data_IF_235068153658
#
_entry.id   IF_235068153658
#
_cell.length_a   1.000
_cell.length_b   1.000
_cell.length_c   1.000
_cell.angle_alpha   90.00
_cell.angle_beta   90.00
_cell.angle_gamma   90.00
#
_symmetry.space_group_name_H-M   'P 1'
#
loop_
_entity.id
_entity.type
_entity.pdbx_description
1 polymer ?
#
# COMPACT_ATOMS: atom_id res chain seq x y z
N UNK A 1 -25.72 -9.92 10.12
CA UNK A 1 -25.37 -9.63 9.92
C UNK A 1 -24.30 -9.12 9.82
N UNK A 2 -24.13 -9.68 9.37
CA UNK A 2 -23.13 -9.52 9.16
C UNK A 2 -22.10 -8.50 9.03
N UNK A 3 -22.62 -9.14 8.63
CA UNK A 3 -22.00 -8.27 8.63
C UNK A 3 -20.79 -7.49 8.68
N UNK A 4 -20.63 -7.37 8.80
CA UNK A 4 -19.78 -6.63 9.09
C UNK A 4 -18.44 -7.25 8.83
N UNK A 5 -18.23 -7.40 7.69
CA UNK A 5 -17.08 -8.42 7.29
C UNK A 5 -16.44 -6.77 7.09
N UNK A 6 -15.05 -7.79 8.25
CA UNK A 6 -14.22 -6.68 7.73
C UNK A 6 -13.67 -7.72 6.07
N UNK A 7 -13.24 -6.33 5.08
CA UNK A 7 -12.96 -6.75 4.41
C UNK A 7 -11.30 -6.76 3.98
N UNK A 8 -11.06 -6.01 5.00
CA UNK A 8 -9.56 -5.69 4.96
C UNK A 8 -8.48 -6.79 5.14
N UNK A 9 -7.20 -6.71 4.52
CA UNK A 9 -6.36 -7.80 4.81
C UNK A 9 -4.95 -7.16 5.30
N UNK A 10 -4.66 -7.81 5.94
CA UNK A 10 -3.08 -7.38 6.34
C UNK A 10 -1.96 -7.83 5.79
N UNK A 11 -1.03 -7.16 4.73
CA UNK A 11 -0.13 -7.64 3.68
C UNK A 11 0.97 -7.47 4.40
N UNK A 12 1.76 -8.71 4.25
CA UNK A 12 3.05 -8.35 4.90
C UNK A 12 4.49 -7.78 3.42
N UNK A 13 5.34 -7.22 4.01
CA UNK A 13 6.30 -6.65 2.92
C UNK A 13 6.37 -7.48 1.81
N UNK A 14 6.53 -9.16 2.24
CA UNK A 14 6.59 -10.11 0.44
C UNK A 14 5.53 -9.63 -0.37
N UNK A 15 3.99 -9.83 0.92
CA UNK A 15 3.20 -9.29 -0.11
C UNK A 15 2.71 -7.72 -0.90
N UNK A 16 2.96 -7.03 -0.35
CA UNK A 16 3.40 -5.59 -0.46
C UNK A 16 4.42 -5.64 -2.27
N UNK A 17 5.14 -6.01 -2.04
CA UNK A 17 6.80 -6.54 -2.99
C UNK A 17 6.22 -7.02 -4.42
N UNK A 18 5.29 -7.61 -3.95
CA UNK A 18 4.76 -8.73 -5.10
C UNK A 18 3.59 -7.54 -5.66
N UNK A 19 2.91 -6.94 -4.93
CA UNK A 19 1.37 -6.10 -5.35
C UNK A 19 2.12 -4.94 -6.38
N UNK A 20 2.48 -4.26 -5.57
CA UNK A 20 2.99 -3.00 -6.08
C UNK A 20 4.66 -3.19 -7.14
N UNK A 21 5.37 -3.78 -7.15
CA UNK A 21 6.18 -4.36 -8.20
C UNK A 21 7.87 -3.18 -7.29
N UNK A 22 7.49 -2.65 -6.28
CA UNK A 22 8.25 -1.86 -5.80
C UNK A 22 9.57 -2.96 -4.96
N UNK A 23 10.99 -2.47 -4.68
CA UNK A 23 11.60 -3.15 -3.84
C UNK A 23 11.42 -3.37 -2.46
N UNK A 24 11.83 -4.07 -1.56
CA UNK A 24 11.53 -3.71 -0.30
C UNK A 24 12.46 -2.39 0.31
N UNK A 25 13.37 -2.11 -0.02
CA UNK A 25 14.13 -1.24 0.48
C UNK A 25 13.13 0.19 -0.15
N UNK A 26 12.79 0.36 -1.14
CA UNK A 26 12.29 1.27 -2.11
C UNK A 26 10.75 1.63 -0.98
N UNK A 27 10.05 0.55 -0.42
CA UNK A 27 8.83 0.50 0.54
C UNK A 27 9.27 1.07 1.78
N UNK A 28 10.17 0.96 2.13
CA UNK A 28 10.60 1.35 3.47
C UNK A 28 10.95 2.49 3.40
N UNK A 29 11.85 2.86 2.08
CA UNK A 29 11.79 4.72 2.54
C UNK A 29 10.93 5.27 2.17
N UNK A 30 10.00 4.87 0.96
CA UNK A 30 8.90 5.45 1.00
C UNK A 30 7.61 6.18 1.91
N UNK A 31 7.81 4.60 2.52
CA UNK A 31 7.07 4.78 4.07
C UNK A 31 7.91 5.82 4.77
N UNK A 32 8.78 6.14 5.08
CA UNK A 32 9.47 6.97 6.23
C UNK A 32 9.35 8.32 5.67
N UNK A 33 9.16 8.43 4.28
CA UNK A 33 9.02 9.71 3.70
C UNK A 33 7.66 10.48 3.23
N UNK A 34 6.67 9.61 3.82
CA UNK A 34 5.28 9.19 3.96
C UNK A 34 4.48 9.57 2.32
N UNK A 35 5.55 8.87 1.61
CA UNK A 35 5.41 9.15 0.45
C UNK A 35 4.57 7.34 -0.03
N UNK A 36 4.46 6.22 1.37
CA UNK A 36 3.62 5.37 0.94
C UNK A 36 2.79 4.88 2.01
N UNK A 37 1.92 4.38 2.52
CA UNK A 37 1.28 4.43 3.40
C UNK A 37 1.77 3.42 4.63
N UNK A 38 1.18 3.73 5.85
CA UNK A 38 2.22 4.01 7.02
C UNK A 38 1.56 2.37 7.08
N UNK A 39 2.67 0.90 8.07
CA UNK A 39 2.30 -0.16 8.13
C UNK A 39 1.57 -0.03 9.81
N UNK A 40 1.00 -1.24 9.70
CA UNK A 40 0.69 -1.55 11.11
C UNK A 40 1.46 -2.30 12.01
N UNK A 41 1.58 -2.20 13.17
CA UNK A 41 2.03 -3.22 13.94
C UNK A 41 1.09 -3.87 14.40
N UNK A 42 1.69 -5.00 14.21
CA UNK A 42 1.30 -6.35 14.82
C UNK A 42 1.78 -6.97 15.79
N UNK A 43 2.37 -6.41 16.64
CA UNK A 43 2.93 -6.93 17.78
C UNK A 43 4.23 -7.58 17.62
N UNK A 44 5.02 -8.00 18.14
CA UNK A 44 6.80 -9.04 17.99
C UNK A 44 7.33 -8.20 17.05
N UNK A 45 7.56 -7.13 16.95
CA UNK A 45 8.15 -6.64 15.50
C UNK A 45 7.75 -6.86 14.17
N UNK A 46 6.48 -7.15 14.41
CA UNK A 46 6.01 -7.61 12.94
C UNK A 46 4.81 -6.37 12.34
N UNK A 47 5.54 -6.07 11.28
CA UNK A 47 4.46 -5.08 10.59
C UNK A 47 4.23 -5.14 9.30
N UNK A 48 2.78 -4.75 8.87
CA UNK A 48 1.83 -5.19 7.83
C UNK A 48 1.19 -4.21 7.40
N UNK A 49 0.85 -3.96 6.06
CA UNK A 49 0.13 -3.22 5.43
C UNK A 49 -1.26 -3.53 5.08
N UNK A 50 -2.23 -2.07 5.14
CA UNK A 50 -3.75 -2.58 4.88
C UNK A 50 -3.49 -2.55 3.47
N UNK A 51 -4.21 -4.07 3.02
CA UNK A 51 -4.47 -3.70 1.02
C UNK A 51 -5.01 -2.80 0.93
N UNK A 52 -6.00 -2.42 1.75
CA UNK A 52 -7.06 -1.20 1.12
C UNK A 52 -6.33 -0.23 0.92
N UNK A 53 -5.38 0.11 1.24
CA UNK A 53 -4.24 1.28 1.05
C UNK A 53 -3.78 1.36 0.61
N UNK A 54 -2.96 0.01 0.38
CA UNK A 54 -2.36 -0.01 -1.08
C UNK A 54 -2.42 0.31 -2.06
N UNK A 55 -4.15 -0.53 -2.67
CA UNK A 55 -4.66 -1.05 -3.66
C UNK A 55 -4.97 0.99 -3.78
N UNK A 56 -5.30 2.01 -2.31
CA UNK A 56 -6.03 2.71 -3.21
C UNK A 56 -4.60 3.50 -3.30
N UNK A 57 -3.75 3.74 -2.67
CA UNK A 57 -2.10 4.33 -3.20
C UNK A 57 -1.60 4.01 -5.02
N UNK A 58 -2.08 3.00 -5.15
CA UNK A 58 -1.89 2.36 -6.48
C UNK A 58 -2.93 2.73 -7.34
N UNK A 59 -3.75 3.12 -7.41
CA UNK A 59 -4.68 4.01 -7.61
C UNK A 59 -4.24 5.27 -8.30
N UNK A 60 -4.14 6.07 -7.03
CA UNK A 60 -3.56 7.50 -6.95
C UNK A 60 -2.37 7.64 -8.35
N UNK A 61 -1.63 6.89 -7.60
CA UNK A 61 -0.21 6.39 -9.18
C UNK A 61 -0.88 6.24 -10.32
N UNK A 62 -1.83 5.46 -10.62
CA UNK A 62 -2.63 5.16 -11.72
C UNK A 62 -3.21 6.31 -12.50
N UNK A 63 -3.81 7.18 -11.63
CA UNK A 63 -4.58 8.34 -11.60
C UNK A 63 -3.56 9.63 -12.47
N UNK A 64 -2.61 9.89 -11.76
CA UNK A 64 -1.62 10.79 -11.48
C UNK A 64 -0.38 10.72 -13.18
N UNK A 65 -0.82 9.72 -13.77
CA UNK A 65 -0.16 8.89 -14.86
C UNK A 65 -1.21 9.63 -16.14
N UNK A 66 -2.73 9.08 -15.89
CA UNK A 66 -3.53 9.63 -16.50
C UNK A 66 -3.69 10.89 -16.58
N UNK A 67 -3.72 11.52 -15.54
CA UNK A 67 -3.69 13.00 -15.88
C UNK A 67 -2.75 13.61 -16.16
N UNK A 68 -1.26 13.20 -16.14
CA UNK A 68 -0.46 14.03 -17.01
C UNK A 68 -0.66 13.57 -18.61
N UNK A 69 -0.94 12.57 -18.41
CA UNK A 69 -1.11 12.32 -20.35
C UNK A 69 -2.05 12.86 -20.70
N UNK A 70 -3.19 13.11 -19.94
CA UNK A 70 -4.20 13.91 -20.82
C UNK A 70 -3.66 15.14 -20.60
N UNK A 71 -2.88 15.89 -20.15
CA UNK A 71 -2.64 17.02 -19.97
C UNK A 71 -2.03 17.70 -21.43
N UNK A 72 -1.58 16.50 -22.21
CA UNK A 72 -0.96 16.56 -23.61
C UNK A 72 -1.65 17.13 -24.33
#
# INVERSE_FOLDING_TARGET
MQETQMKERFLRIDAVIELTGLARSTIYDKTRLNQFPQPVDLGGNKKAWLESEVNKWMQERIKQRNQKTAGK
#
